data_IF_402198192895
#
_entry.id   IF_402198192895
#
_cell.length_a   1.000
_cell.length_b   1.000
_cell.length_c   1.000
_cell.angle_alpha   90.00
_cell.angle_beta   90.00
_cell.angle_gamma   90.00
#
_symmetry.space_group_name_H-M   'P 1'
#
loop_
_entity.id
_entity.type
_entity.pdbx_description
1 polymer ?
#
# COMPACT_ATOMS: atom_id res chain seq x y z
N UNK A 1 23.21 6.62 -17.46
CA UNK A 1 22.74 6.42 -16.31
C UNK A 1 22.70 7.01 -14.92
N UNK A 2 21.30 6.79 -14.52
CA UNK A 2 21.11 7.73 -12.72
C UNK A 2 21.58 7.23 -11.63
N UNK A 3 21.86 8.55 -11.24
CA UNK A 3 22.44 8.49 -9.73
C UNK A 3 22.31 6.99 -9.03
N UNK A 4 21.18 7.05 -8.56
CA UNK A 4 20.13 6.20 -7.85
C UNK A 4 20.63 4.72 -8.52
N UNK A 5 20.46 4.36 -9.82
CA UNK A 5 20.62 3.46 -9.70
C UNK A 5 22.26 2.74 -9.92
N UNK A 6 23.44 3.73 -10.06
CA UNK A 6 24.24 3.27 -10.01
C UNK A 6 24.81 3.43 -7.97
N UNK A 7 24.37 4.11 -7.39
CA UNK A 7 24.12 3.74 -6.02
C UNK A 7 23.21 2.07 -5.69
N UNK A 8 22.55 1.41 -6.83
CA UNK A 8 22.03 0.53 -5.97
C UNK A 8 22.86 -0.55 -6.54
N UNK A 9 23.49 -0.20 -7.81
CA UNK A 9 23.90 -1.79 -8.40
C UNK A 9 24.98 -1.71 -7.47
N UNK A 10 26.15 -0.50 -6.69
CA UNK A 10 26.76 -0.49 -5.87
C UNK A 10 26.03 -1.43 -4.44
N UNK A 11 25.17 -1.13 -3.55
CA UNK A 11 25.01 -1.79 -2.92
C UNK A 11 24.85 -3.09 -2.91
N UNK A 12 24.20 -3.26 -4.15
CA UNK A 12 23.82 -4.66 -4.95
C UNK A 12 25.52 -6.28 -4.71
N UNK A 13 26.24 -5.31 -5.18
CA UNK A 13 27.63 -5.83 -5.02
C UNK A 13 28.19 -5.51 -3.72
N UNK A 14 28.21 -4.97 -2.84
CA UNK A 14 28.75 -4.70 -1.25
C UNK A 14 27.75 -5.50 -0.75
N UNK A 15 26.19 -6.34 -0.77
CA UNK A 15 25.53 -7.39 0.09
C UNK A 15 26.23 -8.62 -0.98
N UNK A 16 27.43 -8.81 -1.41
CA UNK A 16 27.48 -10.32 -2.29
C UNK A 16 26.07 -10.75 -3.70
N UNK A 17 26.07 -9.69 -3.86
CA UNK A 17 24.58 -10.62 -5.28
C UNK A 17 25.85 -10.37 -6.05
N UNK A 18 25.79 -11.64 -6.91
CA UNK A 18 26.71 -11.73 -8.19
C UNK A 18 25.52 -11.43 -9.55
N UNK A 19 26.29 -10.32 -10.39
CA UNK A 19 25.61 -10.18 -11.59
C UNK A 19 25.76 -11.25 -12.84
N UNK A 20 24.20 -11.24 -12.94
CA UNK A 20 24.09 -12.15 -14.57
C UNK A 20 24.07 -11.18 -15.44
N UNK A 21 25.01 -12.08 -16.57
CA UNK A 21 24.89 -10.74 -17.95
C UNK A 21 24.21 -11.31 -18.76
N UNK A 22 23.31 -10.64 -19.07
CA UNK A 22 22.24 -11.07 -19.92
C UNK A 22 23.13 -10.63 -21.58
N UNK A 23 23.04 -11.54 -22.35
CA UNK A 23 23.99 -10.69 -23.55
C UNK A 23 22.47 -10.36 -24.69
N UNK A 24 21.64 -10.08 -24.14
CA UNK A 24 20.43 -9.64 -24.97
C UNK A 24 20.22 -8.45 -23.94
N UNK A 25 20.36 -8.20 -22.81
CA UNK A 25 19.79 -7.18 -21.97
C UNK A 25 20.86 -5.97 -21.55
N UNK A 26 20.80 -5.11 -22.74
CA UNK A 26 21.63 -4.31 -22.38
C UNK A 26 21.68 -3.00 -21.86
N UNK A 27 19.86 -2.95 -21.26
CA UNK A 27 19.47 -2.47 -20.22
C UNK A 27 18.81 -2.86 -18.76
N UNK A 28 18.98 -4.17 -18.37
CA UNK A 28 18.60 -4.95 -17.62
C UNK A 28 19.79 -5.58 -16.71
N UNK A 29 20.31 -5.44 -15.39
CA UNK A 29 20.79 -6.13 -14.73
C UNK A 29 20.44 -7.74 -14.00
N UNK A 30 20.74 -8.70 -14.17
CA UNK A 30 19.64 -9.25 -13.14
C UNK A 30 20.61 -10.27 -11.98
N UNK A 31 20.60 -9.81 -10.75
CA UNK A 31 21.31 -10.17 -9.85
C UNK A 31 20.96 -11.58 -9.23
N UNK A 32 21.63 -12.29 -8.71
CA UNK A 32 21.61 -13.50 -7.76
C UNK A 32 22.05 -13.46 -5.87
N UNK A 33 21.75 -13.93 -5.23
CA UNK A 33 22.26 -14.20 -4.05
C UNK A 33 22.56 -15.65 -3.84
N UNK A 34 23.70 -15.96 -3.20
CA UNK A 34 23.75 -17.66 -2.77
C UNK A 34 23.32 -17.81 -1.64
N UNK A 35 22.60 -17.33 -0.71
CA UNK A 35 21.35 -17.59 -0.01
C UNK A 35 20.07 -18.29 -0.46
N UNK A 36 19.53 -17.16 -1.48
CA UNK A 36 18.39 -17.34 -2.21
C UNK A 36 18.49 -17.47 -3.66
N UNK A 37 18.83 -18.80 -4.08
CA UNK A 37 19.45 -18.57 -5.52
C UNK A 37 18.25 -18.75 -6.51
N UNK A 38 16.68 -19.13 -5.94
CA UNK A 38 15.43 -19.01 -6.74
C UNK A 38 15.01 -18.06 -6.93
N UNK A 39 15.87 -16.47 -5.88
CA UNK A 39 14.80 -15.49 -6.13
C UNK A 39 16.19 -14.52 -6.60
N UNK A 40 15.68 -14.00 -8.04
CA UNK A 40 16.27 -12.90 -8.89
C UNK A 40 15.69 -11.96 -8.43
N UNK A 41 16.62 -10.90 -8.13
CA UNK A 41 16.57 -9.34 -8.42
C UNK A 41 16.88 -8.57 -9.64
N UNK A 42 16.26 -7.56 -10.45
CA UNK A 42 16.15 -6.96 -11.77
C UNK A 42 15.81 -5.71 -11.72
N UNK A 43 17.55 -5.01 -11.97
CA UNK A 43 17.41 -3.53 -11.90
C UNK A 43 17.38 -3.27 -13.49
N UNK A 44 16.85 -2.14 -13.51
CA UNK A 44 16.70 -1.83 -15.18
C UNK A 44 17.37 0.05 -14.83
N UNK A 45 17.92 0.19 -16.79
CA UNK A 45 18.54 1.46 -16.38
C UNK A 45 17.26 2.70 -15.89
N UNK A 46 16.26 2.55 -16.30
CA UNK A 46 15.45 3.70 -16.29
C UNK A 46 14.69 3.53 -15.07
N UNK A 47 15.09 2.86 -14.01
CA UNK A 47 13.98 2.49 -12.47
C UNK A 47 14.04 3.59 -12.18
N UNK A 48 12.76 3.92 -11.46
CA UNK A 48 12.67 5.06 -10.55
C UNK A 48 13.13 5.10 -9.01
N UNK A 49 13.67 5.94 -8.30
CA UNK A 49 14.30 6.26 -7.51
C UNK A 49 13.46 5.04 -6.64
N UNK A 50 11.94 4.86 -6.10
CA UNK A 50 11.05 4.04 -5.49
C UNK A 50 11.24 2.82 -6.07
N UNK A 51 11.53 2.72 -6.85
CA UNK A 51 11.48 1.14 -7.33
C UNK A 51 12.85 0.83 -6.85
N UNK A 52 14.20 1.52 -7.07
CA UNK A 52 15.52 1.44 -6.33
C UNK A 52 15.60 0.98 -4.63
N UNK A 53 14.86 1.80 -4.40
CA UNK A 53 14.83 1.81 -2.50
C UNK A 53 13.92 0.31 -2.50
N UNK A 54 13.02 -0.15 -2.57
CA UNK A 54 12.36 -1.23 -2.88
C UNK A 54 13.44 -2.38 -3.42
N UNK A 55 13.69 -2.45 -4.91
CA UNK A 55 15.42 -3.46 -4.35
C UNK A 55 16.35 -3.67 -3.69
N UNK A 56 16.63 -2.64 -2.81
CA UNK A 56 17.77 -1.99 -1.96
C UNK A 56 17.05 -2.87 -0.60
N UNK A 57 15.88 -2.47 -0.17
CA UNK A 57 15.05 -3.37 1.02
C UNK A 57 15.43 -4.65 0.74
N UNK A 58 14.58 -5.77 -0.12
CA UNK A 58 14.73 -6.64 -0.89
C UNK A 58 15.89 -7.60 -0.31
N UNK A 59 17.16 -6.83 -0.87
CA UNK A 59 18.26 -6.95 -1.28
C UNK A 59 19.13 -7.26 0.45
N UNK A 60 18.83 -6.19 1.60
CA UNK A 60 18.94 -6.59 2.36
C UNK A 60 18.40 -7.73 2.88
N UNK A 61 16.56 -7.89 3.49
CA UNK A 61 16.40 -8.58 3.29
C UNK A 61 16.94 -10.06 3.19
N UNK A 62 17.68 -10.17 1.73
CA UNK A 62 17.79 -11.70 1.32
C UNK A 62 19.33 -11.76 2.43
N UNK A 63 19.79 -10.49 2.14
CA UNK A 63 21.44 -10.85 2.85
C UNK A 63 21.34 -11.34 4.57
N UNK A 64 20.01 -10.29 4.98
CA UNK A 64 20.18 -10.99 6.43
C UNK A 64 19.48 -12.09 6.53
N UNK A 65 18.96 -12.61 5.86
CA UNK A 65 18.25 -14.18 5.82
C UNK A 65 19.37 -15.12 6.02
N UNK A 66 20.37 -15.10 5.84
CA UNK A 66 21.75 -16.13 5.48
C UNK A 66 22.10 -16.28 7.44
N UNK A 67 21.12 -15.59 8.56
CA UNK A 67 21.91 -15.75 9.33
C UNK A 67 20.58 -16.14 10.63
N UNK A 68 19.64 -15.87 10.12
CA UNK A 68 18.23 -16.22 10.96
C UNK A 68 18.08 -17.80 10.29
N UNK A 69 17.91 -18.30 11.55
CA UNK A 69 17.65 -19.98 11.11
C UNK A 69 16.41 -20.21 10.12
N UNK A 70 16.25 -22.08 10.29
CA UNK A 70 15.38 -22.18 9.44
C UNK A 70 13.67 -21.49 9.30
N UNK A 71 13.66 -20.69 8.07
CA UNK A 71 12.56 -19.75 7.90
C UNK A 71 11.09 -21.01 7.66
N UNK A 72 10.20 -20.95 8.57
CA UNK A 72 9.10 -21.75 9.01
C UNK A 72 9.03 -21.91 7.61
N UNK A 73 8.26 -22.95 7.23
CA UNK A 73 8.48 -23.20 6.06
C UNK A 73 6.93 -23.05 5.53
N UNK A 74 6.13 -21.53 4.75
CA UNK A 74 5.22 -21.29 4.08
C UNK A 74 4.18 -22.20 3.64
N UNK A 75 3.63 -22.91 4.20
CA UNK A 75 2.54 -23.89 3.99
C UNK A 75 1.21 -23.07 3.40
N UNK A 76 0.86 -22.90 2.58
CA UNK A 76 -0.32 -22.71 1.68
C UNK A 76 -0.48 -21.22 1.72
N UNK A 77 0.20 -20.36 0.52
CA UNK A 77 -0.27 -19.08 0.53
C UNK A 77 -0.05 -19.16 -0.75
N UNK A 78 -1.15 -19.55 -1.67
CA UNK A 78 -1.64 -19.54 -3.19
C UNK A 78 -3.01 -18.05 -3.43
N UNK A 79 -2.09 -17.05 -2.71
CA UNK A 79 -3.27 -16.04 -3.35
C UNK A 79 -2.36 -14.99 -4.19
N UNK A 80 -1.21 -15.20 -4.62
CA UNK A 80 -1.54 -14.46 -6.34
C UNK A 80 -2.57 -14.36 -6.97
N UNK A 81 -3.60 -13.67 -6.30
CA UNK A 81 -4.18 -12.77 -7.54
C UNK A 81 -5.52 -11.51 -6.92
N UNK A 82 -4.76 -11.51 -5.63
CA UNK A 82 -6.05 -10.21 -5.11
C UNK A 82 -5.14 -8.90 -4.45
N UNK A 83 -4.21 -8.42 -5.11
CA UNK A 83 -3.33 -7.23 -4.74
C UNK A 83 -4.04 -6.04 -5.61
N UNK A 84 -4.89 -6.19 -6.73
CA UNK A 84 -5.28 -5.40 -7.65
C UNK A 84 -7.17 -4.76 -7.40
N UNK A 85 -7.20 -5.52 -5.94
CA UNK A 85 -8.78 -5.83 -5.50
C UNK A 85 -8.71 -4.88 -3.47
N UNK A 86 -7.76 -4.10 -3.45
CA UNK A 86 -7.36 -4.09 -2.32
C UNK A 86 -6.83 -2.24 -2.22
N UNK A 87 -6.61 -1.82 -3.08
CA UNK A 87 -6.44 -0.43 -3.17
C UNK A 87 -7.20 0.46 -3.22
N UNK A 88 -8.58 -0.01 -2.78
CA UNK A 88 -9.14 0.85 -2.00
C UNK A 88 -9.84 0.63 -0.73
N UNK A 89 -9.23 0.70 0.24
CA UNK A 89 -9.33 1.41 1.83
C UNK A 89 -9.15 2.96 1.37
N UNK A 90 -10.36 3.68 1.99
CA UNK A 90 -10.80 4.91 2.08
C UNK A 90 -9.29 5.68 2.08
N UNK A 91 -8.60 6.66 1.74
CA UNK A 91 -7.55 7.23 2.08
C UNK A 91 -7.87 8.38 2.88
N UNK A 92 -6.80 8.89 3.91
CA UNK A 92 -7.35 9.59 5.15
C UNK A 92 -7.89 10.66 5.21
N UNK A 93 -7.79 11.05 3.63
CA UNK A 93 -8.75 12.47 3.09
C UNK A 93 -10.43 11.52 2.71
N UNK A 94 -10.46 10.59 2.35
CA UNK A 94 -11.73 10.14 2.35
C UNK A 94 -12.73 9.56 3.42
N UNK A 95 -11.98 9.11 4.36
CA UNK A 95 -12.30 9.06 5.70
C UNK A 95 -12.73 10.46 6.24
N UNK A 96 -12.09 11.50 6.57
CA UNK A 96 -12.66 12.88 6.97
C UNK A 96 -13.48 12.88 5.83
N UNK A 97 -14.12 13.05 4.63
CA UNK A 97 -14.90 13.31 3.85
C UNK A 97 -16.45 12.76 4.48
N UNK A 98 -16.33 10.87 4.52
CA UNK A 98 -17.47 10.85 5.00
C UNK A 98 -17.85 11.14 6.68
N UNK A 99 -17.08 11.48 7.83
CA UNK A 99 -17.18 12.10 8.50
C UNK A 99 -17.49 13.26 8.97
N UNK A 100 -17.37 14.23 7.97
CA UNK A 100 -18.11 15.41 7.47
C UNK A 100 -19.58 15.73 6.80
N UNK A 101 -19.61 14.61 5.81
CA UNK A 101 -21.16 14.32 5.61
C UNK A 101 -21.86 13.52 6.85
N UNK A 102 -21.43 12.71 7.59
CA UNK A 102 -22.43 11.90 8.30
C UNK A 102 -22.72 13.12 9.51
N UNK A 103 -21.84 14.14 10.04
CA UNK A 103 -22.52 15.34 10.77
C UNK A 103 -23.30 16.34 10.21
N UNK A 104 -23.22 16.59 8.88
CA UNK A 104 -24.30 17.13 8.25
C UNK A 104 -25.60 16.31 8.36
N UNK A 105 -25.42 15.17 8.08
CA UNK A 105 -27.00 14.43 7.93
C UNK A 105 -27.47 14.07 10.34
N UNK A 106 -26.72 14.36 10.42
CA UNK A 106 -27.41 14.17 11.77
C UNK A 106 -27.94 15.75 12.09
N UNK A 107 -27.50 16.87 12.20
CA UNK A 107 -27.83 17.74 11.93
C UNK A 107 -28.91 18.29 11.96
N UNK A 108 -29.05 17.80 10.20
CA UNK A 108 -30.42 18.61 9.59
C UNK A 108 -31.32 17.42 10.15
N UNK A 109 -31.51 16.14 10.54
CA UNK A 109 -32.11 14.64 11.09
C UNK A 109 -32.60 15.70 12.93
N UNK A 110 -31.81 15.91 13.04
CA UNK A 110 -32.16 16.75 14.43
C UNK A 110 -33.06 17.67 14.13
N UNK A 111 -32.94 18.70 13.27
CA UNK A 111 -33.77 19.61 12.55
C UNK A 111 -35.06 19.44 11.97
N UNK A 112 -35.19 18.12 11.63
CA UNK A 112 -36.37 17.60 11.04
C UNK A 112 -37.15 17.39 12.51
N UNK A 113 -36.77 16.42 13.16
CA UNK A 113 -37.45 15.69 14.69
C UNK A 113 -37.92 17.04 15.23
N UNK A 114 -36.93 18.23 15.43
CA UNK A 114 -37.63 18.98 16.20
C UNK A 114 -38.66 20.20 15.51
N UNK A 115 -39.06 20.29 14.31
CA UNK A 115 -39.88 20.67 13.45
C UNK A 115 -41.16 19.56 13.71
N UNK A 116 -41.08 18.32 13.56
CA UNK A 116 -42.01 17.50 13.65
C UNK A 116 -42.67 17.53 15.27
N UNK A 117 -42.15 17.37 16.68
CA UNK A 117 -42.13 17.98 17.94
C UNK A 117 -43.16 18.98 18.04
N UNK A 118 -42.88 20.27 17.11
CA UNK A 118 -42.98 21.46 17.02
C UNK A 118 -44.89 21.58 16.27
N UNK A 119 -44.82 20.87 15.55
CA UNK A 119 -46.25 20.02 14.76
C UNK A 119 -46.76 19.38 15.70
N UNK A 120 -46.74 18.70 16.17
CA UNK A 120 -47.32 17.42 16.93
C UNK A 120 -47.67 18.09 18.35
N UNK A 121 -46.89 19.23 19.20
CA UNK A 121 -47.09 19.83 19.65
C UNK A 121 -48.41 20.88 19.58
N UNK A 122 -48.23 21.25 18.20
CA UNK A 122 -49.74 22.72 17.82
C UNK A 122 -51.15 22.04 17.86
N UNK A 123 -50.49 20.52 17.41
CA UNK A 123 -52.09 19.52 16.92
C UNK A 123 -52.43 19.34 18.58
N UNK A 124 -51.77 18.95 19.95
CA UNK A 124 -51.72 18.41 21.03
C UNK A 124 -52.75 19.80 22.09
N UNK A 125 -52.03 20.87 21.02
CA UNK A 125 -53.31 21.95 21.96
C UNK A 125 -54.74 22.23 21.55
N UNK A 126 -55.70 21.73 22.35
CA UNK A 126 -57.12 21.86 22.29
C UNK A 126 -57.38 23.32 22.03
N UNK A 127 -57.80 23.52 21.11
CA UNK A 127 -58.26 24.96 20.45
C UNK A 127 -57.84 26.01 19.38
N UNK A 128 -57.77 25.31 18.09
CA UNK A 128 -57.21 26.13 17.16
C UNK A 128 -58.23 25.81 16.54
N UNK A 129 -59.33 25.84 16.00
CA UNK A 129 -60.58 25.35 15.12
C UNK A 129 -61.83 26.82 15.13
N UNK A 130 -61.38 27.85 14.94
CA UNK A 130 -62.25 28.61 13.97
C UNK A 130 -62.44 29.26 12.47
#
# INVERSE_FOLDING_TARGET
MKGHVKRTLEVLEALGFTREDDMFGRRKWTFHHSFAPDEQLKVWEGQSEAACIAVQQKAHAISETGSSGPSMPKTVGRRKHRVKAASSGPTIMELARQDREAARKERDAARIEARHDREIKSLMQPGWGR
#
